data_IF_390717625328
#
_entry.id   IF_390717625328
#
_cell.length_a   1.000
_cell.length_b   1.000
_cell.length_c   1.000
_cell.angle_alpha   90.00
_cell.angle_beta   90.00
_cell.angle_gamma   90.00
#
_symmetry.space_group_name_H-M   'P 1'
#
loop_
_entity.id
_entity.type
_entity.pdbx_description
1 polymer ?
#
# COMPACT_ATOMS: atom_id res chain seq x y z
N UNK A 1 33.92 4.30 -40.12
CA UNK A 1 34.06 5.15 -39.35
C UNK A 1 32.82 5.33 -39.03
N UNK A 2 31.45 4.84 -38.34
CA UNK A 2 30.76 5.06 -37.70
C UNK A 2 29.60 6.43 -38.46
N UNK A 3 28.55 5.78 -39.47
CA UNK A 3 27.38 6.55 -39.70
C UNK A 3 26.39 7.33 -38.82
N UNK A 4 26.83 7.25 -37.46
CA UNK A 4 25.54 7.24 -36.68
C UNK A 4 24.88 9.21 -36.56
N UNK A 5 26.03 9.65 -37.37
CA UNK A 5 26.16 11.22 -37.02
C UNK A 5 24.29 11.62 -38.07
N UNK A 6 23.94 10.46 -38.68
CA UNK A 6 22.58 11.00 -39.73
C UNK A 6 20.97 10.83 -38.87
N UNK A 7 21.45 10.22 -37.70
CA UNK A 7 20.09 10.03 -37.59
C UNK A 7 19.32 10.85 -36.15
N UNK A 8 20.61 11.52 -35.81
CA UNK A 8 20.61 12.86 -34.44
C UNK A 8 20.07 14.39 -35.54
N UNK A 9 20.12 14.42 -36.31
CA UNK A 9 19.68 15.71 -37.24
C UNK A 9 18.08 15.49 -38.10
N UNK A 10 17.49 14.13 -38.02
CA UNK A 10 15.80 14.03 -38.10
C UNK A 10 15.31 14.51 -37.03
N UNK A 11 14.21 15.80 -37.01
CA UNK A 11 13.32 16.13 -35.46
C UNK A 11 12.63 14.77 -35.13
N UNK A 12 12.35 13.61 -35.84
CA UNK A 12 11.77 12.44 -35.62
C UNK A 12 11.88 11.74 -34.66
N UNK A 13 13.63 11.63 -35.24
CA UNK A 13 14.13 10.89 -34.04
C UNK A 13 14.36 11.07 -32.62
N UNK A 14 14.70 12.67 -32.99
CA UNK A 14 15.25 12.79 -31.44
C UNK A 14 13.62 13.10 -30.48
N UNK A 15 12.40 12.99 -31.20
CA UNK A 15 10.96 13.04 -30.38
C UNK A 15 10.97 11.47 -30.57
N UNK A 16 11.31 10.37 -30.47
CA UNK A 16 11.01 9.15 -30.43
C UNK A 16 11.47 9.18 -29.22
N UNK A 17 13.47 9.25 -29.45
CA UNK A 17 14.42 9.18 -27.99
C UNK A 17 13.51 10.12 -26.93
N UNK A 18 13.06 11.63 -27.01
CA UNK A 18 13.00 11.86 -26.06
C UNK A 18 11.51 11.29 -25.46
N UNK A 19 10.27 10.78 -26.20
CA UNK A 19 9.41 9.84 -25.43
C UNK A 19 9.77 8.84 -24.75
N UNK A 20 10.56 8.13 -25.19
CA UNK A 20 11.02 6.91 -24.80
C UNK A 20 12.23 7.15 -23.43
N UNK A 21 12.69 8.04 -23.18
CA UNK A 21 13.40 8.57 -22.18
C UNK A 21 12.62 9.21 -21.10
N UNK A 22 11.32 9.69 -21.62
CA UNK A 22 10.61 9.97 -20.83
C UNK A 22 9.48 9.47 -20.11
N UNK A 23 9.69 8.11 -20.95
CA UNK A 23 8.71 6.71 -20.26
C UNK A 23 9.66 6.25 -19.46
N UNK A 24 10.36 6.01 -19.97
CA UNK A 24 11.56 5.04 -18.82
C UNK A 24 12.05 6.00 -17.51
N UNK A 25 11.82 7.16 -17.47
CA UNK A 25 11.58 8.21 -16.28
C UNK A 25 10.36 8.45 -15.52
N UNK A 26 9.55 8.36 -16.41
CA UNK A 26 7.97 8.37 -15.89
C UNK A 26 7.92 6.84 -15.30
N UNK A 27 8.41 5.61 -15.49
CA UNK A 27 7.95 4.42 -14.99
C UNK A 27 8.95 4.61 -13.77
N UNK A 28 10.52 4.61 -13.99
CA UNK A 28 11.07 4.57 -12.85
C UNK A 28 10.74 5.59 -11.36
N UNK A 29 10.01 6.95 -11.45
CA UNK A 29 9.43 8.26 -10.49
C UNK A 29 8.22 7.29 -9.92
N UNK A 30 7.33 6.79 -11.11
CA UNK A 30 6.07 5.49 -10.24
C UNK A 30 5.98 4.53 -9.68
N UNK A 31 7.17 3.41 -10.05
CA UNK A 31 6.59 2.54 -9.48
C UNK A 31 7.95 2.62 -8.03
N UNK A 32 8.63 3.75 -7.79
CA UNK A 32 9.61 3.35 -6.72
C UNK A 32 9.30 4.79 -5.69
N UNK A 33 9.18 5.74 -6.37
CA UNK A 33 8.78 7.22 -5.66
C UNK A 33 7.31 7.30 -5.34
N UNK A 34 6.29 7.21 -6.06
CA UNK A 34 4.90 7.38 -6.28
C UNK A 34 3.87 6.17 -5.31
N UNK A 35 5.10 4.56 -5.76
CA UNK A 35 4.14 3.59 -5.01
C UNK A 35 5.31 2.37 -4.56
N UNK A 36 5.71 2.78 -3.04
CA UNK A 36 6.55 1.62 -2.84
C UNK A 36 6.24 0.17 -2.34
N UNK A 37 6.66 -0.84 -3.20
CA UNK A 37 6.32 -1.80 -2.81
C UNK A 37 6.21 -2.13 -1.57
N UNK A 38 5.35 -2.23 -0.72
CA UNK A 38 4.67 -3.17 0.57
C UNK A 38 4.90 -4.86 0.12
N UNK A 39 6.10 -5.16 1.15
CA UNK A 39 5.94 -6.65 1.15
C UNK A 39 4.63 -7.25 2.18
N UNK A 40 3.51 -7.81 1.71
CA UNK A 40 3.01 -8.23 2.18
C UNK A 40 2.90 -10.13 2.44
N UNK A 41 2.96 -10.91 3.35
CA UNK A 41 3.28 -12.07 3.66
C UNK A 41 4.82 -12.16 4.07
N UNK A 42 5.55 -11.41 5.02
CA UNK A 42 6.93 -11.89 5.29
C UNK A 42 6.82 -12.86 5.85
N UNK A 43 7.58 -14.27 5.22
CA UNK A 43 7.88 -15.13 6.33
C UNK A 43 8.69 -14.38 7.44
N UNK A 44 9.45 -15.80 8.13
CA UNK A 44 10.09 -15.36 9.70
C UNK A 44 11.98 -15.20 8.83
N UNK A 45 11.82 -15.92 7.65
CA UNK A 45 12.88 -15.35 6.86
C UNK A 45 13.65 -13.81 6.62
N UNK A 46 12.47 -13.27 5.78
CA UNK A 46 12.34 -11.72 5.32
C UNK A 46 12.35 -10.88 6.56
N UNK A 47 12.27 -11.25 7.94
CA UNK A 47 12.10 -9.87 9.09
C UNK A 47 13.93 -9.85 9.20
N UNK A 48 13.64 -8.22 9.61
CA UNK A 48 15.18 -7.80 10.08
C UNK A 48 15.69 -8.26 11.09
N UNK A 49 17.14 -8.52 11.46
CA UNK A 49 17.64 -9.50 12.16
C UNK A 49 17.27 -8.78 13.69
N UNK A 50 17.10 -7.77 13.81
CA UNK A 50 16.25 -7.20 15.25
C UNK A 50 15.03 -7.98 15.46
N UNK A 51 14.01 -8.03 14.51
CA UNK A 51 13.01 -8.32 14.56
C UNK A 51 12.60 -9.61 14.89
N UNK A 52 13.50 -10.61 14.37
CA UNK A 52 13.97 -12.52 14.05
C UNK A 52 14.04 -12.06 16.39
N UNK A 53 15.11 -11.32 16.60
CA UNK A 53 15.83 -11.66 17.88
C UNK A 53 14.23 -11.27 18.68
N UNK A 54 13.26 -10.61 18.49
CA UNK A 54 12.05 -9.99 19.21
C UNK A 54 11.13 -11.21 19.28
N UNK A 55 11.18 -12.03 18.10
CA UNK A 55 9.92 -12.53 18.01
C UNK A 55 10.34 -14.09 18.52
N UNK A 56 12.20 -14.17 18.65
CA UNK A 56 12.87 -15.43 19.68
C UNK A 56 12.13 -15.13 20.87
N UNK A 57 12.32 -13.84 21.40
CA UNK A 57 11.66 -13.63 23.34
C UNK A 57 10.63 -14.12 23.01
N UNK A 58 9.64 -13.42 22.35
CA UNK A 58 8.10 -13.42 22.12
C UNK A 58 7.50 -15.29 22.19
N UNK A 59 8.33 -15.91 21.63
CA UNK A 59 8.23 -17.52 21.57
C UNK A 59 8.74 -18.17 23.13
N UNK A 60 9.67 -17.82 23.27
CA UNK A 60 9.92 -17.89 24.66
C UNK A 60 9.07 -17.38 26.06
N UNK A 61 8.40 -16.16 26.12
CA UNK A 61 7.32 -16.06 26.40
C UNK A 61 6.09 -16.51 26.85
N UNK A 62 5.90 -16.87 25.07
CA UNK A 62 4.40 -17.57 25.11
C UNK A 62 4.91 -18.80 25.62
N UNK A 63 5.88 -19.39 25.37
CA UNK A 63 6.30 -20.65 26.15
C UNK A 63 6.22 -21.20 27.79
N UNK A 64 6.60 -20.16 28.32
CA UNK A 64 6.06 -19.28 29.79
C UNK A 64 4.96 -19.78 30.43
N UNK A 65 4.09 -19.64 29.03
CA UNK A 65 2.56 -19.72 29.53
C UNK A 65 1.63 -20.41 29.43
N UNK A 66 2.39 -21.41 28.16
CA UNK A 66 1.37 -22.32 27.42
C UNK A 66 2.30 -23.76 27.57
N UNK A 67 3.74 -23.46 27.90
CA UNK A 67 4.42 -24.76 28.20
C UNK A 67 4.23 -25.68 27.27
N UNK A 68 4.01 -25.62 26.02
CA UNK A 68 3.79 -26.21 24.73
C UNK A 68 4.87 -25.94 23.74
N UNK A 69 6.13 -27.28 24.00
CA UNK A 69 7.31 -27.38 23.24
C UNK A 69 6.68 -27.16 21.63
N UNK A 70 6.33 -28.44 21.07
CA UNK A 70 5.77 -28.58 20.46
C UNK A 70 5.31 -27.34 19.28
N UNK A 71 4.37 -26.44 19.85
CA UNK A 71 3.75 -25.08 19.35
C UNK A 71 4.95 -24.36 19.21
N UNK A 72 6.31 -24.47 19.74
CA UNK A 72 6.95 -23.22 20.23
C UNK A 72 8.06 -23.55 19.21
N UNK A 73 8.56 -25.14 19.02
CA UNK A 73 9.32 -25.61 17.55
C UNK A 73 8.43 -25.64 16.50
N UNK A 74 7.37 -25.37 16.64
CA UNK A 74 6.53 -25.24 15.15
C UNK A 74 7.31 -23.78 14.53
N UNK A 75 6.95 -22.67 15.68
CA UNK A 75 6.87 -20.95 15.63
C UNK A 75 8.32 -20.55 14.85
N UNK A 76 9.35 -21.67 15.40
CA UNK A 76 10.56 -21.56 14.96
C UNK A 76 11.37 -22.40 14.40
N UNK A 77 10.51 -22.95 12.87
CA UNK A 77 10.56 -23.88 11.88
C UNK A 77 11.68 -22.90 11.01
N UNK A 78 11.37 -21.56 11.15
CA UNK A 78 12.00 -20.93 9.58
C UNK A 78 13.13 -20.77 10.39
N UNK A 79 13.67 -20.92 11.56
CA UNK A 79 14.93 -20.13 12.11
C UNK A 79 16.16 -20.84 12.15
N UNK A 80 17.64 -20.51 12.39
CA UNK A 80 18.34 -21.48 12.48
C UNK A 80 18.83 -21.91 14.30
N UNK A 81 19.33 -23.04 14.42
CA UNK A 81 20.04 -23.16 15.72
C UNK A 81 20.40 -22.24 16.61
N UNK A 82 21.77 -21.57 15.57
CA UNK A 82 22.67 -20.81 16.31
C UNK A 82 22.01 -18.94 16.10
N UNK A 83 21.25 -18.88 15.80
CA UNK A 83 20.21 -17.51 15.71
C UNK A 83 19.29 -17.81 17.45
N UNK A 84 18.27 -18.91 17.36
CA UNK A 84 18.33 -19.08 18.72
C UNK A 84 18.75 -19.20 19.88
N UNK A 85 19.87 -19.62 19.53
CA UNK A 85 20.84 -19.95 21.01
C UNK A 85 21.34 -18.84 21.12
N UNK A 86 21.84 -17.91 20.19
CA UNK A 86 22.62 -15.98 19.94
C UNK A 86 21.17 -15.33 20.87
N UNK A 87 20.13 -15.42 20.10
CA UNK A 87 19.22 -14.27 20.52
C UNK A 87 18.88 -14.71 22.29
N UNK A 88 18.17 -16.01 22.54
CA UNK A 88 18.28 -16.57 24.07
C UNK A 88 19.09 -16.13 25.28
N UNK A 89 20.79 -16.45 24.72
CA UNK A 89 22.24 -16.08 25.47
C UNK A 89 22.04 -14.38 26.01
N UNK A 90 22.08 -13.84 24.96
CA UNK A 90 21.94 -12.16 24.54
C UNK A 90 20.34 -11.70 25.44
N UNK A 91 19.60 -11.78 25.20
CA UNK A 91 18.39 -11.76 26.25
C UNK A 91 18.54 -12.48 27.53
N UNK A 92 19.13 -13.52 27.99
CA UNK A 92 19.13 -14.12 29.06
C UNK A 92 20.36 -13.26 29.83
N UNK A 93 21.54 -12.70 29.32
CA UNK A 93 22.07 -11.73 30.29
C UNK A 93 21.99 -9.98 30.27
N UNK A 94 20.95 -9.90 28.83
CA UNK A 94 20.02 -8.29 29.32
C UNK A 94 19.60 -8.23 30.76
N UNK A 95 18.50 -9.41 30.27
CA UNK A 95 17.58 -9.46 31.75
C UNK A 95 17.99 -9.53 33.19
N UNK A 96 19.09 -10.42 33.11
CA UNK A 96 19.84 -10.50 34.72
C UNK A 96 20.74 -9.35 34.77
N UNK A 97 21.05 -8.64 33.81
CA UNK A 97 22.05 -7.19 33.68
C UNK A 97 20.85 -6.20 34.97
N UNK A 98 19.66 -6.31 33.81
CA UNK A 98 18.67 -5.38 34.22
C UNK A 98 18.06 -5.28 35.65
N UNK A 99 18.04 -6.48 36.39
CA UNK A 99 17.84 -7.10 37.30
C UNK A 99 16.30 -8.24 37.69
N UNK A 100 16.21 -8.25 36.00
CA UNK A 100 14.88 -9.14 36.10
C UNK A 100 15.14 -10.93 36.38
N UNK A 101 15.47 -10.83 37.43
CA UNK A 101 15.43 -12.05 37.62
C UNK A 101 14.21 -12.95 37.11
N UNK A 102 12.72 -12.76 36.97
CA UNK A 102 11.37 -13.48 36.74
C UNK A 102 12.16 -13.74 35.65
N UNK A 103 12.30 -12.89 34.31
CA UNK A 103 12.10 -13.28 32.91
C UNK A 103 13.63 -13.66 32.39
N UNK A 104 14.67 -13.67 32.98
CA UNK A 104 15.96 -14.52 32.89
C UNK A 104 15.78 -15.69 33.30
N UNK A 105 14.61 -16.60 34.40
CA UNK A 105 14.38 -17.83 34.28
C UNK A 105 13.39 -18.23 33.28
N UNK A 106 12.35 -17.65 32.92
CA UNK A 106 11.91 -17.87 31.75
C UNK A 106 12.61 -18.25 30.79
N UNK A 107 13.09 -17.21 30.23
CA UNK A 107 14.17 -17.49 29.15
C UNK A 107 15.85 -18.82 29.50
N UNK A 108 15.57 -19.13 30.94
CA UNK A 108 16.53 -20.19 31.09
C UNK A 108 15.55 -21.38 30.96
N UNK A 109 14.23 -21.61 31.47
CA UNK A 109 13.81 -22.61 31.03
C UNK A 109 13.40 -23.03 29.87
N UNK A 110 12.64 -21.96 29.08
CA UNK A 110 12.74 -22.13 27.73
C UNK A 110 14.34 -22.75 26.69
N UNK A 111 15.28 -22.64 27.14
CA UNK A 111 16.33 -22.56 26.33
C UNK A 111 16.78 -24.31 26.83
N UNK A 112 16.33 -24.74 28.32
CA UNK A 112 16.70 -25.64 28.56
C UNK A 112 15.50 -27.12 27.45
N UNK A 113 14.13 -26.41 27.44
CA UNK A 113 13.65 -27.09 26.78
C UNK A 113 13.83 -27.35 24.72
N UNK A 114 14.41 -26.50 24.94
CA UNK A 114 15.37 -26.50 23.47
C UNK A 114 16.31 -27.40 23.47
N UNK A 115 17.07 -27.79 24.49
CA UNK A 115 18.55 -28.37 24.45
C UNK A 115 19.52 -27.31 24.50
N UNK A 116 19.25 -25.93 24.34
CA UNK A 116 19.90 -24.69 24.34
C UNK A 116 21.17 -24.93 25.91
N UNK A 117 22.26 -24.63 25.89
CA UNK A 117 23.43 -24.61 26.70
C UNK A 117 23.46 -23.07 26.67
N UNK A 118 22.49 -21.97 27.73
CA UNK A 118 22.91 -20.59 27.75
C UNK A 118 24.18 -20.61 29.01
N UNK A 119 24.93 -21.23 29.49
CA UNK A 119 25.94 -21.43 30.36
C UNK A 119 27.18 -21.30 29.20
N UNK A 120 28.01 -20.04 29.59
CA UNK A 120 28.52 -19.38 29.50
C UNK A 120 30.27 -20.35 29.48
N UNK A 121 29.98 -21.27 28.54
CA UNK A 121 31.56 -21.96 28.83
C UNK A 121 32.25 -21.78 27.14
N UNK A 122 33.27 -20.71 27.65
CA UNK A 122 33.82 -20.03 26.23
C UNK A 122 34.99 -18.88 27.11
N UNK A 123 36.13 -19.48 27.49
CA UNK A 123 37.03 -18.67 27.80
C UNK A 123 37.28 -17.58 26.63
N UNK A 124 37.93 -16.44 27.28
CA UNK A 124 38.37 -15.56 26.13
C UNK A 124 39.21 -15.60 25.35
N UNK A 125 39.16 -15.73 24.46
CA UNK A 125 39.70 -16.41 23.17
C UNK A 125 40.09 -14.58 22.30
N UNK A 126 40.96 -14.23 23.08
CA UNK A 126 41.50 -12.79 22.31
C UNK A 126 42.76 -13.85 21.08
N UNK A 127 41.93 -13.36 19.84
CA UNK A 127 42.53 -13.50 18.64
C UNK A 127 42.15 -12.32 17.42
N UNK A 128 42.20 -11.78 16.80
CA UNK A 128 42.62 -10.29 16.63
C UNK A 128 41.34 -9.71 16.18
N UNK A 129 40.89 -8.69 16.35
CA UNK A 129 40.32 -7.75 15.49
C UNK A 129 40.92 -7.91 13.88
N UNK A 130 39.51 -8.19 13.12
CA UNK A 130 40.53 -8.19 11.91
C UNK A 130 39.60 -6.73 11.04
N UNK A 131 41.10 -6.28 11.33
CA UNK A 131 41.28 -5.00 10.87
C UNK A 131 39.57 -4.80 9.64
N UNK A 132 39.61 -3.58 9.85
CA UNK A 132 38.58 -3.22 8.65
C UNK A 132 39.11 -2.80 7.80
N UNK A 133 38.92 -4.02 6.24
CA UNK A 133 39.15 -3.90 5.61
C UNK A 133 38.75 -2.67 5.26
N UNK A 134 39.45 -1.39 4.89
CA UNK A 134 38.90 -0.51 3.77
C UNK A 134 38.83 -0.36 2.69
N UNK A 135 37.44 -1.42 2.71
CA UNK A 135 37.30 -2.07 0.73
C UNK A 135 35.54 -1.56 0.98
N UNK A 136 36.08 -0.37 0.21
CA UNK A 136 34.70 0.32 -0.48
C UNK A 136 33.71 -0.06 -0.73
N UNK A 137 32.41 -0.60 0.33
CA UNK A 137 31.30 -0.12 0.00
C UNK A 137 30.82 0.72 -0.77
N UNK A 138 29.58 -0.22 -1.95
CA UNK A 138 29.42 0.84 -3.44
C UNK A 138 28.51 1.53 -2.69
N UNK A 139 27.92 1.95 -1.88
CA UNK A 139 27.25 2.74 -1.25
C UNK A 139 27.28 4.28 -0.70
N UNK A 140 28.55 3.93 -0.09
CA UNK A 140 29.68 5.65 0.40
C UNK A 140 29.68 6.42 -1.14
N UNK A 141 29.53 6.00 -2.13
CA UNK A 141 30.04 6.68 -3.15
C UNK A 141 28.37 7.20 -4.02
N UNK A 142 27.55 7.10 -3.29
CA UNK A 142 25.87 7.46 -4.00
C UNK A 142 26.09 8.87 -3.60
N UNK A 143 25.91 9.27 -2.63
CA UNK A 143 26.01 11.07 -2.24
C UNK A 143 26.88 11.57 -3.48
N UNK A 144 28.03 11.44 -3.81
CA UNK A 144 29.26 11.89 -4.18
C UNK A 144 28.64 11.91 -6.08
N UNK A 145 28.14 10.65 -6.25
CA UNK A 145 28.05 10.18 -7.75
C UNK A 145 27.12 10.79 -7.57
N UNK A 146 25.91 11.32 -7.16
CA UNK A 146 24.35 11.78 -6.95
C UNK A 146 25.15 13.61 -6.88
N UNK A 147 25.89 14.20 -6.69
CA UNK A 147 26.71 15.04 -6.54
C UNK A 147 27.10 15.69 -7.72
N UNK A 148 28.01 14.83 -8.77
CA UNK A 148 28.66 14.94 -9.74
C UNK A 148 27.55 15.13 -11.09
N UNK A 149 26.45 13.84 -10.73
CA UNK A 149 25.32 13.80 -11.76
C UNK A 149 24.91 15.41 -12.03
N UNK A 150 24.12 15.76 -10.91
CA UNK A 150 23.61 16.87 -10.45
C UNK A 150 24.68 17.97 -11.04
N UNK A 151 25.73 18.03 -11.30
CA UNK A 151 26.85 19.40 -11.23
C UNK A 151 27.11 19.24 -12.77
N UNK A 152 26.86 18.15 -13.67
CA UNK A 152 27.01 17.52 -14.65
C UNK A 152 25.85 18.05 -15.39
N UNK A 153 24.52 17.53 -14.87
CA UNK A 153 22.64 18.44 -15.53
C UNK A 153 23.09 19.99 -15.24
N UNK A 154 23.76 19.94 -14.40
CA UNK A 154 23.62 21.83 -13.99
C UNK A 154 24.61 22.50 -15.11
N UNK A 155 25.44 21.65 -15.78
CA UNK A 155 26.55 21.98 -16.45
C UNK A 155 26.17 21.86 -18.45
N UNK A 156 25.05 20.64 -18.35
CA UNK A 156 24.40 20.80 -19.45
C UNK A 156 23.68 21.65 -19.48
N UNK A 157 23.00 21.87 -18.74
CA UNK A 157 22.07 23.10 -18.63
C UNK A 157 22.08 24.61 -19.32
N UNK A 158 23.17 24.75 -18.60
CA UNK A 158 24.38 25.93 -18.70
C UNK A 158 24.85 25.95 -20.21
N UNK A 159 24.78 25.24 -20.32
CA UNK A 159 25.25 25.04 -21.47
C UNK A 159 24.44 25.32 -22.74
N UNK A 160 23.35 24.73 -22.93
CA UNK A 160 22.20 24.72 -23.49
C UNK A 160 21.58 26.04 -23.10
N UNK A 161 21.59 26.85 -22.23
CA UNK A 161 21.04 28.32 -21.81
C UNK A 161 21.74 29.24 -23.03
N UNK A 162 23.52 29.14 -22.80
CA UNK A 162 24.47 29.96 -22.83
C UNK A 162 24.14 29.45 -25.34
N UNK A 163 24.10 28.21 -25.02
CA UNK A 163 23.44 28.28 -26.79
C UNK A 163 22.50 28.49 -27.75
N UNK A 164 21.12 28.45 -26.73
CA UNK A 164 19.95 29.03 -27.13
C UNK A 164 20.04 30.61 -26.91
N UNK A 165 21.05 31.34 -25.95
CA UNK A 165 21.39 32.78 -25.86
C UNK A 165 22.36 33.39 -27.13
N UNK A 166 23.24 32.74 -27.50
CA UNK A 166 24.26 32.89 -28.59
C UNK A 166 23.29 32.38 -29.91
N UNK A 167 22.18 31.71 -30.22
CA UNK A 167 21.56 32.13 -31.00
C UNK A 167 20.57 32.96 -31.26
N UNK A 168 19.78 33.29 -30.60
CA UNK A 168 19.32 34.64 -30.46
C UNK A 168 20.09 35.51 -30.84
N UNK A 169 21.47 35.79 -30.71
CA UNK A 169 22.14 37.32 -30.95
C UNK A 169 22.95 37.79 -32.19
N UNK A 170 22.09 36.61 -33.45
CA UNK A 170 22.38 36.68 -34.49
C UNK A 170 21.38 37.61 -35.59
N UNK A 171 21.25 39.03 -35.05
CA UNK A 171 20.40 40.14 -35.06
C UNK A 171 19.59 39.56 -36.54
N UNK A 172 18.51 40.09 -36.62
CA UNK A 172 17.70 40.61 -37.66
C UNK A 172 18.20 42.18 -38.29
N UNK A 173 17.35 42.84 -39.62
CA UNK A 173 17.16 44.01 -39.71
C UNK A 173 17.81 44.28 -41.50
N UNK A 174 17.19 44.80 -42.76
CA UNK A 174 16.31 45.97 -42.47
C UNK A 174 15.49 45.50 -44.11
N UNK A 175 14.23 45.55 -44.80
CA UNK A 175 13.90 46.77 -44.48
C UNK A 175 12.17 46.65 -45.22
N UNK A 176 10.90 47.15 -44.42
CA UNK A 176 10.22 47.87 -44.99
C UNK A 176 9.76 48.35 -46.53
N UNK A 177 8.56 48.97 -47.06
CA UNK A 177 6.78 48.12 -46.94
C UNK A 177 6.11 48.37 -48.06
N UNK A 178 4.88 48.03 -47.86
CA UNK A 178 3.71 48.50 -48.79
C UNK A 178 2.54 48.14 -49.02
N UNK A 179 1.10 48.21 -48.78
CA UNK A 179 -0.11 48.48 -48.99
C UNK A 179 -0.33 47.04 -50.06
N UNK A 180 -1.63 46.90 -49.99
CA UNK A 180 -3.10 46.62 -49.46
C UNK A 180 -4.33 45.98 -50.11
N UNK A 181 -5.51 45.54 -49.92
CA UNK A 181 -6.50 45.83 -50.76
C UNK A 181 -6.67 43.88 -51.23
N UNK A 182 -7.97 43.24 -50.27
CA UNK A 182 -9.04 42.92 -51.02
C UNK A 182 -9.35 41.36 -51.17
N UNK A 183 -10.68 40.76 -50.81
CA UNK A 183 -11.84 40.37 -51.63
C UNK A 183 -11.30 38.90 -51.69
N UNK A 184 -12.06 38.46 -50.58
CA UNK A 184 -13.49 37.69 -50.89
C UNK A 184 -13.36 36.48 -52.37
N UNK A 185 -14.00 35.11 -51.55
CA UNK A 185 -14.89 34.32 -52.16
C UNK A 185 -14.49 32.95 -52.33
N UNK A 186 -15.03 31.93 -50.67
CA UNK A 186 -16.23 30.81 -51.28
C UNK A 186 -15.32 29.43 -52.58
N UNK A 187 -15.53 28.41 -51.95
CA UNK A 187 -16.62 27.65 -51.77
C UNK A 187 -16.57 26.10 -52.16
N UNK A 188 -17.00 25.32 -50.90
CA UNK A 188 -17.76 23.89 -51.75
C UNK A 188 -16.05 22.59 -51.88
N UNK A 189 -16.86 21.73 -50.60
CA UNK A 189 -16.88 20.22 -51.13
C UNK A 189 -16.25 19.25 -51.76
N UNK A 190 -15.77 18.24 -51.03
CA UNK A 190 -15.87 17.42 -51.41
C UNK A 190 -15.41 15.73 -50.73
N UNK A 191 -15.71 14.80 -49.99
CA UNK A 191 -15.81 13.49 -50.13
C UNK A 191 -14.80 13.14 -50.46
N UNK A 192 -14.48 11.47 -50.18
CA UNK A 192 -15.28 10.48 -49.68
C UNK A 192 -14.53 9.35 -49.47
N UNK A 193 -14.47 8.04 -47.90
CA UNK A 193 -14.40 6.87 -48.19
C UNK A 193 -12.90 6.59 -48.02
N UNK A 194 -11.86 5.35 -47.68
CA UNK A 194 -12.56 3.97 -47.10
C UNK A 194 -12.19 3.63 -46.33
N UNK A 195 -12.87 2.40 -45.30
CA UNK A 195 -12.32 0.97 -45.03
C UNK A 195 -11.02 0.46 -44.84
N UNK A 196 -10.77 -0.24 -43.28
CA UNK A 196 -11.62 -1.27 -42.59
C UNK A 196 -10.75 -2.07 -42.03
N UNK A 197 -11.58 -2.54 -41.36
CA UNK A 197 -10.91 -4.34 -40.73
C UNK A 197 -9.68 -4.16 -39.75
N UNK A 198 -9.80 -4.57 -38.54
CA UNK A 198 -10.52 -5.57 -38.03
C UNK A 198 -8.96 -6.49 -37.53
N UNK A 199 -8.24 -7.18 -36.43
CA UNK A 199 -7.81 -8.14 -35.80
C UNK A 199 -7.32 -8.03 -34.58
N UNK A 200 -8.39 -8.76 -33.33
CA UNK A 200 -7.48 -9.77 -32.67
C UNK A 200 -6.35 -9.56 -31.58
N UNK A 201 -5.99 -10.20 -30.58
CA UNK A 201 -6.31 -11.06 -29.36
C UNK A 201 -6.03 -11.42 -28.45
N UNK A 202 -6.79 -11.26 -27.51
CA UNK A 202 -5.70 -12.61 -25.96
C UNK A 202 -4.47 -12.48 -25.67
N UNK A 203 -4.18 -12.23 -24.46
CA UNK A 203 -4.79 -12.82 -23.37
C UNK A 203 -3.99 -12.38 -22.00
N UNK A 204 -4.41 -12.81 -20.86
CA UNK A 204 -3.51 -13.65 -19.70
C UNK A 204 -3.77 -12.43 -18.24
N UNK A 205 -4.62 -13.10 -17.30
CA UNK A 205 -4.55 -12.06 -16.19
C UNK A 205 -3.89 -13.47 -15.03
N UNK A 206 -3.25 -13.00 -14.21
CA UNK A 206 -3.28 -14.45 -12.86
C UNK A 206 -4.15 -13.97 -12.05
N UNK A 207 -4.48 -15.30 -11.65
CA UNK A 207 -4.85 -15.53 -10.29
C UNK A 207 -4.20 -15.71 -8.88
N UNK A 208 -4.68 -15.61 -7.54
CA UNK A 208 -4.24 -16.67 -6.55
C UNK A 208 -5.42 -16.13 -5.84
N UNK A 209 -5.11 -17.26 -3.95
CA UNK A 209 -6.67 -17.50 -4.28
C UNK A 209 -7.45 -17.17 -2.77
N UNK A 210 -8.88 -17.57 -2.99
CA UNK A 210 -9.73 -17.56 -2.15
C UNK A 210 -9.73 -18.04 -0.57
N UNK A 211 -10.06 -17.69 0.49
CA UNK A 211 -10.29 -18.12 1.68
C UNK A 211 -11.65 -17.95 2.21
N UNK A 212 -12.53 -19.13 2.37
CA UNK A 212 -14.11 -18.95 2.48
C UNK A 212 -14.75 -18.47 3.95
N UNK A 213 -15.39 -17.53 3.37
CA UNK A 213 -16.78 -17.24 4.99
C UNK A 213 -17.93 -17.89 4.32
N UNK A 214 -18.23 -18.79 5.89
CA UNK A 214 -19.30 -19.31 5.71
C UNK A 214 -20.30 -18.39 5.99
N UNK A 215 -21.33 -18.11 5.52
CA UNK A 215 -22.75 -17.51 5.56
C UNK A 215 -24.01 -18.36 6.32
N UNK A 216 -24.57 -17.63 7.67
CA UNK A 216 -25.55 -17.89 7.85
C UNK A 216 -26.90 -17.20 7.49
N UNK A 217 -27.96 -17.24 7.52
CA UNK A 217 -28.89 -16.68 6.41
C UNK A 217 -29.83 -15.91 7.65
N UNK A 218 -30.13 -15.41 8.34
CA UNK A 218 -31.55 -14.81 8.80
C UNK A 218 -32.34 -13.93 8.08
N UNK A 219 -33.51 -13.84 7.50
CA UNK A 219 -34.21 -12.83 6.93
C UNK A 219 -34.87 -11.99 7.30
N UNK A 220 -34.73 -10.94 6.65
CA UNK A 220 -36.06 -9.75 7.19
C UNK A 220 -35.92 -8.81 5.68
N UNK A 221 -37.40 -8.64 5.50
CA UNK A 221 -38.36 -7.56 4.55
C UNK A 221 -37.69 -6.84 3.19
N UNK A 222 -38.05 -7.46 2.34
CA UNK A 222 -37.92 -6.76 0.76
C UNK A 222 -38.57 -5.82 0.67
N UNK A 223 -37.36 -4.08 0.30
CA UNK A 223 -37.93 -3.42 -0.46
C UNK A 223 -37.80 -3.38 -1.91
N UNK A 224 -38.31 -2.88 -2.88
CA UNK A 224 -38.93 -3.29 -4.19
C UNK A 224 -37.23 -3.61 -5.25
N UNK A 225 -37.58 -4.45 -5.91
CA UNK A 225 -36.23 -5.45 -7.14
C UNK A 225 -35.93 -4.31 -7.43
N UNK A 226 -35.22 -3.30 -7.50
CA UNK A 226 -33.60 -3.14 -8.39
C UNK A 226 -33.05 -4.89 -8.42
N UNK A 227 -32.58 -5.00 -9.56
CA UNK A 227 -31.42 -6.48 -9.17
C UNK A 227 -30.37 -6.66 -8.28
N UNK A 228 -30.99 -6.97 -7.08
CA UNK A 228 -30.21 -6.90 -5.65
C UNK A 228 -29.53 -7.99 -6.03
N UNK A 229 -28.11 -8.17 -5.70
CA UNK A 229 -27.20 -8.84 -5.36
C UNK A 229 -26.78 -9.80 -4.67
N UNK A 230 -27.99 -9.67 -3.65
CA UNK A 230 -27.68 -10.46 -2.20
C UNK A 230 -27.91 -9.30 -1.09
N UNK A 231 -27.98 -9.60 0.26
CA UNK A 231 -27.30 -8.96 1.38
C UNK A 231 -25.97 -9.83 2.19
N UNK A 232 -25.27 -8.67 2.56
CA UNK A 232 -24.15 -8.94 3.08
C UNK A 232 -23.93 -8.15 4.65
N UNK A 233 -22.98 -8.78 5.16
CA UNK A 233 -22.72 -7.87 6.73
C UNK A 233 -20.98 -8.03 6.92
N UNK A 234 -20.82 -7.09 7.06
CA UNK A 234 -19.38 -6.61 7.51
C UNK A 234 -19.87 -6.04 8.87
N UNK A 235 -18.82 -7.33 9.82
CA UNK A 235 -18.90 -7.37 10.84
C UNK A 235 -17.23 -7.04 11.65
N UNK A 236 -16.92 -5.73 12.37
CA UNK A 236 -15.88 -5.66 13.20
C UNK A 236 -15.37 -5.63 14.56
N UNK A 237 -14.63 -6.34 15.22
CA UNK A 237 -14.99 -6.66 16.19
C UNK A 237 -13.41 -6.07 17.22
N UNK A 238 -13.80 -5.72 18.21
CA UNK A 238 -12.17 -5.09 19.09
C UNK A 238 -11.30 -6.19 19.04
N UNK A 239 -10.28 -6.14 18.52
CA UNK A 239 -8.89 -7.20 18.70
C UNK A 239 -8.55 -7.39 17.46
N UNK A 240 -9.98 -7.01 16.48
CA UNK A 240 -9.30 -7.61 14.55
C UNK A 240 -8.51 -6.12 14.18
N UNK A 241 -7.35 -6.73 14.30
CA UNK A 241 -6.15 -5.44 14.10
C UNK A 241 -6.33 -5.64 12.12
N UNK A 242 -6.58 -4.98 11.36
CA UNK A 242 -5.71 -4.64 9.78
C UNK A 242 -7.44 -5.08 9.35
N UNK A 243 -8.44 -4.96 10.44
CA UNK A 243 -9.45 -5.50 9.27
C UNK A 243 -9.88 -5.13 7.96
N UNK A 244 -10.18 -5.98 7.05
CA UNK A 244 -10.40 -5.93 6.23
C UNK A 244 -11.56 -6.92 5.26
N UNK A 245 -12.85 -6.76 4.81
CA UNK A 245 -13.56 -7.73 4.00
C UNK A 245 -13.84 -7.30 3.43
N UNK A 246 -14.45 -8.21 2.13
CA UNK A 246 -15.03 -8.02 0.72
C UNK A 246 -15.96 -8.68 0.69
N UNK A 247 -16.92 -8.14 -0.65
CA UNK A 247 -17.88 -9.56 -0.96
C UNK A 247 -17.87 -9.27 -2.45
N UNK A 248 -17.80 -10.59 -2.77
CA UNK A 248 -17.75 -10.13 -4.80
C UNK A 248 -19.40 -10.25 -5.09
N UNK A 249 -19.70 -9.44 -6.22
CA UNK A 249 -20.40 -9.00 -7.05
C UNK A 249 -21.28 -10.31 -8.13
N UNK A 250 -21.63 -11.11 -8.08
CA UNK A 250 -21.91 -12.04 -9.68
C UNK A 250 -23.47 -11.35 -9.79
N UNK A 251 -23.32 -12.04 -10.85
CA UNK A 251 -25.03 -12.41 -11.72
C UNK A 251 -25.67 -13.68 -10.64
N UNK A 252 -26.36 -14.18 -11.30
CA UNK A 252 -27.60 -15.53 -10.79
C UNK A 252 -26.60 -16.59 -11.78
N UNK A 253 -25.43 -16.34 -12.97
CA UNK A 253 -24.85 -17.39 -13.64
C UNK A 253 -23.37 -17.05 -13.53
N UNK A 254 -23.17 -16.75 -12.18
CA UNK A 254 -21.29 -16.41 -11.46
C UNK A 254 -20.79 -15.44 -12.45
N UNK A 255 -21.11 -14.58 -13.33
CA UNK A 255 -20.51 -13.32 -13.91
C UNK A 255 -20.35 -12.75 -13.15
N UNK A 256 -18.79 -11.92 -12.96
CA UNK A 256 -18.29 -11.17 -11.57
C UNK A 256 -18.66 -9.70 -12.67
N UNK A 257 -19.67 -8.90 -11.35
CA UNK A 257 -20.23 -7.65 -11.62
C UNK A 257 -19.27 -6.33 -11.34
N UNK A 258 -18.54 -6.79 -9.89
CA UNK A 258 -18.02 -5.44 -8.78
C UNK A 258 -17.71 -6.13 -7.85
N UNK A 259 -16.98 -5.98 -6.92
CA UNK A 259 -16.91 -5.89 -5.21
C UNK A 259 -17.44 -4.70 -4.51
N UNK A 260 -17.66 -5.07 -3.19
CA UNK A 260 -18.04 -4.23 -2.07
C UNK A 260 -17.21 -5.00 -0.78
N UNK A 261 -17.32 -3.79 0.33
CA UNK A 261 -16.39 -4.19 1.32
C UNK A 261 -16.28 -3.19 2.34
N UNK A 262 -15.75 -3.41 3.55
CA UNK A 262 -15.32 -2.27 4.66
C UNK A 262 -13.93 -3.16 5.29
N UNK A 263 -12.93 -2.15 5.22
CA UNK A 263 -11.75 -2.32 5.85
C UNK A 263 -11.87 -0.79 6.89
N UNK A 264 -10.59 -1.54 8.25
CA UNK A 264 -10.23 -0.19 8.37
C UNK A 264 -9.28 0.84 8.08
N UNK A 265 -9.69 2.31 8.25
CA UNK A 265 -8.66 3.19 7.89
C UNK A 265 -7.96 3.98 8.58
N UNK A 266 -8.10 4.04 9.81
CA UNK A 266 -7.76 5.20 11.08
C UNK A 266 -7.68 4.63 11.96
N UNK A 267 -6.88 4.37 12.94
CA UNK A 267 -6.36 4.27 14.56
C UNK A 267 -6.14 5.72 15.34
N UNK A 268 -6.37 5.53 17.08
CA UNK A 268 -5.78 6.56 17.93
C UNK A 268 -4.84 5.81 18.46
N UNK A 269 -4.26 6.49 19.46
CA UNK A 269 -3.30 6.42 20.54
C UNK A 269 -2.30 5.24 19.94
N UNK A 270 -1.51 4.29 21.01
CA UNK A 270 -0.71 3.08 20.48
C UNK A 270 -0.94 1.84 21.28
N UNK A 271 -0.54 1.31 21.09
CA UNK A 271 -0.16 -0.27 21.44
C UNK A 271 -1.22 -1.36 20.55
N UNK A 272 -1.25 -2.54 20.69
CA UNK A 272 -2.64 -3.55 20.39
C UNK A 272 -3.47 -3.78 21.74
N UNK A 273 -4.57 -4.34 21.21
CA UNK A 273 -5.05 -3.99 19.85
C UNK A 273 -5.47 -2.68 19.43
N UNK A 274 -5.86 -2.58 18.25
CA UNK A 274 -5.42 -1.03 17.05
C UNK A 274 -7.20 -0.52 17.58
N UNK A 275 -6.98 0.62 18.17
CA UNK A 275 -8.01 1.27 18.23
C UNK A 275 -8.74 2.00 17.22
N UNK A 276 -9.08 1.11 16.41
CA UNK A 276 -10.02 1.71 14.79
C UNK A 276 -10.82 2.53 15.29
N UNK A 277 -10.78 3.92 14.61
CA UNK A 277 -11.32 5.21 14.75
C UNK A 277 -12.55 5.34 13.08
N UNK A 278 -12.13 4.76 12.25
CA UNK A 278 -12.97 4.94 10.93
C UNK A 278 -12.70 3.96 10.40
N UNK A 279 -13.75 3.67 9.16
CA UNK A 279 -13.92 2.23 8.22
C UNK A 279 -14.03 3.22 6.91
N UNK A 280 -13.20 2.34 5.60
CA UNK A 280 -14.26 2.53 5.00
C UNK A 280 -14.66 1.84 4.28
N UNK A 281 -15.76 2.16 3.68
CA UNK A 281 -17.19 1.29 3.15
C UNK A 281 -16.65 1.12 1.44
N UNK A 282 -16.94 0.87 0.88
CA UNK A 282 -16.26 0.99 -0.77
C UNK A 282 -16.89 0.02 -1.69
N UNK A 283 -17.29 0.50 -2.96
CA UNK A 283 -17.60 -0.10 -3.79
C UNK A 283 -17.14 -0.23 -5.64
N UNK A 284 -16.70 -0.89 -5.73
CA UNK A 284 -15.90 -1.21 -6.92
C UNK A 284 -17.10 -2.19 -7.88
N UNK A 285 -16.75 -1.58 -9.58
CA UNK A 285 -17.69 -1.87 -10.37
C UNK A 285 -16.66 -2.02 -11.46
N UNK A 286 -16.56 -3.50 -12.35
CA UNK A 286 -16.11 -4.02 -13.56
C UNK A 286 -15.81 -3.11 -14.63
N UNK A 287 -16.54 -1.96 -14.58
CA UNK A 287 -17.12 -1.15 -15.76
C UNK A 287 -16.72 0.34 -15.53
N UNK A 288 -16.33 0.71 -14.21
CA UNK A 288 -15.82 1.85 -13.90
C UNK A 288 -14.32 1.54 -12.92
N UNK A 289 -13.43 2.26 -13.49
CA UNK A 289 -11.76 2.18 -13.21
C UNK A 289 -12.28 3.08 -11.77
N UNK A 290 -12.95 3.85 -10.98
CA UNK A 290 -12.76 4.22 -10.12
C UNK A 290 -14.08 3.53 -9.04
N UNK A 291 -13.32 3.25 -7.79
CA UNK A 291 -13.54 2.53 -6.40
C UNK A 291 -14.35 4.10 -5.80
N UNK A 292 -15.85 3.91 -5.48
CA UNK A 292 -16.66 4.78 -5.17
C UNK A 292 -16.25 4.72 -3.02
N UNK A 293 -16.17 5.27 -2.04
CA UNK A 293 -15.46 5.38 -0.87
C UNK A 293 -16.50 6.13 -0.15
N UNK A 294 -16.60 5.93 0.76
CA UNK A 294 -17.12 6.26 2.13
C UNK A 294 -16.60 6.41 3.29
N UNK A 295 -16.24 7.10 4.24
CA UNK A 295 -15.39 6.51 5.30
C UNK A 295 -16.80 6.84 6.69
N UNK A 296 -16.76 5.86 7.26
CA UNK A 296 -17.18 5.83 8.54
C UNK A 296 -16.64 5.95 9.58
N UNK A 297 -17.04 7.41 10.21
CA UNK A 297 -15.81 8.15 11.07
C UNK A 297 -16.63 7.51 12.72
N UNK A 298 -16.16 7.27 13.88
CA UNK A 298 -16.24 7.61 15.16
C UNK A 298 -17.06 9.03 14.94
N UNK A 299 -17.61 9.24 16.33
CA UNK A 299 -17.86 10.67 17.16
C UNK A 299 -16.84 11.16 16.87
N UNK A 300 -15.83 11.34 18.08
CA UNK A 300 -14.67 11.74 18.50
C UNK A 300 -13.36 12.10 16.90
N UNK A 301 -13.14 10.92 16.49
CA UNK A 301 -12.86 11.01 14.99
C UNK A 301 -13.51 12.76 14.12
N UNK A 302 -14.58 12.33 13.80
CA UNK A 302 -15.70 13.25 13.11
C UNK A 302 -15.91 14.40 13.31
N UNK A 303 -15.18 14.94 14.84
CA UNK A 303 -15.27 15.82 15.57
C UNK A 303 -13.69 16.57 15.20
N UNK A 304 -12.87 16.27 15.03
CA UNK A 304 -11.17 16.48 15.04
C UNK A 304 -10.56 16.90 13.99
N UNK A 305 -10.80 17.99 13.32
CA UNK A 305 -10.42 18.61 12.44
C UNK A 305 -9.42 18.10 11.20
N UNK A 306 -8.27 17.90 11.99
CA UNK A 306 -6.62 17.13 11.59
C UNK A 306 -7.19 15.42 10.93
N UNK A 307 -7.89 14.52 11.42
CA UNK A 307 -8.64 13.56 11.15
C UNK A 307 -9.30 13.73 10.14
N UNK A 308 -10.22 14.65 9.97
CA UNK A 308 -11.03 14.72 8.93
C UNK A 308 -10.51 15.35 7.47
N UNK A 309 -9.54 16.17 7.68
CA UNK A 309 -8.70 16.41 6.78
C UNK A 309 -7.58 15.17 6.19
N UNK A 310 -7.52 14.56 6.97
CA UNK A 310 -6.51 13.08 6.15
C UNK A 310 -7.94 12.59 5.65
N UNK A 311 -8.59 12.41 6.31
CA UNK A 311 -9.89 11.11 5.29
C UNK A 311 -10.68 11.41 4.63
N UNK A 312 -10.37 12.78 4.44
CA UNK A 312 -11.41 13.59 3.28
C UNK A 312 -10.15 13.49 1.75
N UNK A 313 -9.20 13.03 2.25
CA UNK A 313 -8.54 12.41 0.69
C UNK A 313 -8.84 11.15 0.51
N UNK A 314 -9.10 10.44 1.19
CA UNK A 314 -9.88 8.71 0.79
C UNK A 314 -11.55 8.52 0.51
N UNK A 315 -12.05 9.74 1.04
CA UNK A 315 -13.82 9.45 0.24
C UNK A 315 -14.46 10.52 1.48
N UNK A 316 -15.81 10.40 1.13
CA UNK A 316 -17.14 11.26 1.63
C UNK A 316 -16.70 10.74 3.35
N UNK A 317 -17.03 11.69 3.65
CA UNK A 317 -16.87 11.67 5.55
C UNK A 317 -18.16 11.50 5.89
N UNK A 318 -18.44 10.74 6.64
CA UNK A 318 -19.67 10.39 7.25
C UNK A 318 -19.44 9.75 8.88
N UNK A 319 -21.10 10.43 9.81
CA UNK A 319 -20.25 10.13 11.14
C UNK A 319 -21.25 8.97 11.43
N UNK A 320 -20.85 7.66 11.83
CA UNK A 320 -20.85 6.45 12.42
C UNK A 320 -22.45 6.65 13.14
N UNK A 321 -23.51 6.21 12.91
CA UNK A 321 -24.53 6.15 13.72
C UNK A 321 -25.56 5.15 13.85
N UNK A 322 -26.18 4.52 14.79
CA UNK A 322 -27.07 3.30 14.54
C UNK A 322 -28.05 3.95 14.27
N UNK A 323 -28.62 2.57 12.66
CA UNK A 323 -29.53 2.73 12.01
C UNK A 323 -29.67 4.17 10.73
N UNK A 324 -27.77 4.84 10.30
CA UNK A 324 -28.09 5.43 9.35
C UNK A 324 -27.50 4.47 8.51
N UNK A 325 -28.32 5.19 7.19
CA UNK A 325 -27.99 5.00 5.63
C UNK A 325 -27.31 5.49 4.98
N UNK A 326 -26.48 4.74 4.52
CA UNK A 326 -25.13 5.56 3.32
C UNK A 326 -25.52 4.25 2.23
N UNK A 327 -25.43 5.44 0.65
CA UNK A 327 -25.42 4.88 -0.87
C UNK A 327 -24.31 5.03 -1.08
N UNK A 328 -24.16 4.21 -1.97
CA UNK A 328 -22.38 4.04 -2.76
C UNK A 328 -23.32 3.77 -4.20
N UNK A 329 -22.57 4.89 -5.31
CA UNK A 329 -22.93 4.09 -6.73
C UNK A 329 -22.13 4.79 -7.63
N UNK A 330 -21.72 3.65 -8.26
CA UNK A 330 -20.92 3.48 -9.70
C UNK A 330 -21.95 3.90 -10.75
N UNK A 331 -21.23 3.73 -12.26
CA UNK A 331 -22.08 3.45 -13.63
C UNK A 331 -23.08 2.62 -13.06
N UNK A 332 -22.84 1.29 -12.80
CA UNK A 332 -23.70 -0.25 -13.02
C UNK A 332 -24.36 -0.56 -11.61
N UNK A 333 -23.72 -0.28 -10.74
CA UNK A 333 -24.04 -0.76 -9.06
C UNK A 333 -24.40 0.10 -8.37
N UNK A 334 -25.03 -0.33 -7.89
CA UNK A 334 -25.06 0.58 -6.23
C UNK A 334 -24.81 -0.12 -5.23
N UNK A 335 -24.43 0.16 -3.51
CA UNK A 335 -25.10 -0.54 -2.40
C UNK A 335 -25.76 0.49 -1.47
N UNK A 336 -27.09 0.31 -1.09
CA UNK A 336 -27.37 0.98 0.09
C UNK A 336 -26.89 -0.35 1.33
N UNK A 337 -26.08 0.89 2.42
CA UNK A 337 -26.18 -0.08 3.46
C UNK A 337 -26.73 0.91 4.97
N UNK A 338 -26.81 -0.09 5.81
CA UNK A 338 -27.11 -0.02 6.83
C UNK A 338 -25.88 -0.04 8.25
N UNK A 339 -25.88 0.58 8.80
CA UNK A 339 -25.35 0.81 10.05
C UNK A 339 -26.23 0.24 11.58
N UNK A 340 -26.09 -1.47 11.17
CA UNK A 340 -27.42 -1.82 12.09
C UNK A 340 -26.91 -2.01 13.60
N UNK A 341 -25.46 -2.07 14.08
CA UNK A 341 -24.47 -1.92 15.24
C UNK A 341 -23.78 -1.32 15.43
N UNK A 342 -23.83 -0.64 16.56
CA UNK A 342 -22.32 -0.15 16.82
C UNK A 342 -22.24 0.32 17.89
N UNK A 343 -21.39 -0.07 18.62
CA UNK A 343 -20.61 0.02 20.19
C UNK A 343 -19.29 0.19 20.39
N UNK A 344 -19.03 1.59 21.00
CA UNK A 344 -17.68 2.37 21.22
C UNK A 344 -17.15 1.40 22.12
N UNK A 345 -16.11 1.53 22.19
CA UNK A 345 -14.77 0.94 23.29
C UNK A 345 -14.69 2.15 24.37
N UNK A 346 -13.98 1.81 25.45
CA UNK A 346 -13.80 2.75 26.74
C UNK A 346 -12.68 2.31 26.86
N UNK A 347 -11.15 3.34 26.71
CA UNK A 347 -9.98 3.08 26.53
C UNK A 347 -9.91 4.51 27.52
N UNK A 348 -9.16 4.08 29.04
CA UNK A 348 -8.59 5.19 29.61
C UNK A 348 -7.54 5.87 29.13
N UNK A 349 -7.49 7.13 28.93
CA UNK A 349 -6.82 8.25 28.48
C UNK A 349 -6.97 8.41 26.95
N UNK A 350 -8.17 7.76 26.28
CA UNK A 350 -8.62 8.81 25.47
C UNK A 350 -9.80 8.75 25.13
N UNK A 351 -9.95 9.92 24.50
CA UNK A 351 -11.10 10.98 24.49
C UNK A 351 -12.81 9.63 24.43
N UNK A 352 -13.74 10.10 24.81
CA UNK A 352 -15.02 9.41 24.69
C UNK A 352 -15.45 9.07 23.44
N UNK A 353 -16.17 7.91 22.74
CA UNK A 353 -16.78 7.46 22.02
C UNK A 353 -15.38 7.52 20.45
N UNK A 354 -14.11 7.22 21.10
CA UNK A 354 -13.12 7.67 19.80
C UNK A 354 -12.60 6.55 18.58
N UNK A 355 -13.51 5.09 19.64
CA UNK A 355 -13.02 3.62 18.66
C UNK A 355 -13.87 2.79 19.00
N UNK A 356 -14.60 1.93 18.02
CA UNK A 356 -15.12 1.07 18.16
C UNK A 356 -14.76 -0.37 18.52
N UNK A 357 -15.49 -0.92 19.62
CA UNK A 357 -15.77 -1.94 20.50
C UNK A 357 -16.13 -3.22 19.49
N UNK A 358 -17.45 -2.62 18.37
CA UNK A 358 -18.12 -3.37 17.65
C UNK A 358 -18.86 -2.16 16.36
N UNK A 359 -18.59 -2.53 15.16
CA UNK A 359 -19.44 -2.11 14.27
C UNK A 359 -19.94 -3.69 13.28
N UNK A 360 -21.41 -3.27 12.79
CA UNK A 360 -21.84 -4.04 11.71
C UNK A 360 -22.95 -3.22 11.02
N UNK A 361 -22.03 -3.47 9.58
CA UNK A 361 -23.11 -2.58 8.24
C UNK A 361 -23.07 -3.67 7.67
N UNK A 362 -24.75 -3.62 7.50
CA UNK A 362 -25.44 -4.57 6.80
C UNK A 362 -25.33 -3.93 5.48
N UNK A 363 -25.13 -4.29 3.95
CA UNK A 363 -25.31 -3.82 2.35
C UNK A 363 -26.05 -4.68 1.69
N UNK A 364 -26.59 -4.03 0.83
CA UNK A 364 -27.39 -4.37 -0.04
C UNK A 364 -27.01 -4.23 -1.71
N UNK A 365 -26.24 -4.66 -2.22
CA UNK A 365 -25.93 -4.23 -3.62
C UNK A 365 -26.97 -4.41 -4.97
N UNK A 366 -27.01 -3.73 -5.73
CA UNK A 366 -28.33 -3.79 -6.44
C UNK A 366 -27.17 -3.24 -7.95
N UNK A 367 -28.23 -4.12 -9.08
CA UNK A 367 -27.68 -3.35 -10.55
C UNK A 367 -28.20 -2.07 -10.48
N UNK A 368 -28.09 -0.97 -11.30
CA UNK A 368 -28.40 0.00 -11.69
C UNK A 368 -29.14 -0.47 -13.37
N UNK A 369 -30.31 0.27 -13.16
CA UNK A 369 -30.98 -0.26 -14.44
C UNK A 369 -30.55 0.46 -15.81
#
# INVERSE_FOLDING_TARGET
MNNNSRLLSNPLVIGIGAFVIGLLIGWWLLGWVLFPVQYTNAELYDLNPAAKEMYIVTVADAYAADQNLDLARERLRGMTPEEISQSLKAEFTKRNTNGDSEGAARIASFAQALGVNLSSTGTPQVTPTPVKPSGGGIFDNLGMLLLLLAGLILLVALGLFLYTRMRANKSPTAAKPAATTAATTARTDTATTQDAASAGLADQSPSAPAVAATAATTARVATPLTKSLGTFAATYKFGEDNYDTSFTLETSRGEFLGETGMGSSETIGEGKPDKVTAFDVWLFDKTDVRTVTQILMSEAAFNDQATRQRLATKGELVLAEKGKHIKLETATLAVDAEIVDLVYASTPGLPPNSHFQKLIVEMVPSQKS
#
